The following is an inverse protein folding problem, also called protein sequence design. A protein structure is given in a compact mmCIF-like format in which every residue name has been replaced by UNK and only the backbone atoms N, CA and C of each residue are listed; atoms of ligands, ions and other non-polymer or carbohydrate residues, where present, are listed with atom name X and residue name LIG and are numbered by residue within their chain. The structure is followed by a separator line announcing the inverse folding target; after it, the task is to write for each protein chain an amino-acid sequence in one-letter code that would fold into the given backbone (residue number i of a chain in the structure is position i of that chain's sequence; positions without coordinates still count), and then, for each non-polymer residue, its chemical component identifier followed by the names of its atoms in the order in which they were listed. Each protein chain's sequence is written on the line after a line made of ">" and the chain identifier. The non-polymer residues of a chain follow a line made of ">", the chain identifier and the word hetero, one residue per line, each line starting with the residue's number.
data_IF_081135341975
#
_entry.id   IF_081135341975
#
_cell.length_a   1.000
_cell.length_b   1.000
_cell.length_c   1.000
_cell.angle_alpha   90.00
_cell.angle_beta   90.00
_cell.angle_gamma   90.00
#
_symmetry.space_group_name_H-M   'P 1'
#
loop_
_entity.id
_entity.type
_entity.pdbx_description
1 polymer ?
#
# COMPACT_ATOMS: atom_id res chain seq x y z
N UNK A 1 73.95 -26.37 -21.32
CA UNK A 1 73.27 -25.88 -20.34
C UNK A 1 72.62 -24.43 -20.35
N UNK A 2 73.56 -23.73 -21.02
CA UNK A 2 72.50 -22.65 -21.72
C UNK A 2 70.75 -22.05 -21.81
N UNK A 3 70.46 -23.44 -22.76
CA UNK A 3 69.18 -24.06 -23.55
C UNK A 3 67.89 -23.45 -22.58
N UNK A 4 68.33 -24.53 -21.02
CA UNK A 4 67.12 -24.66 -20.32
C UNK A 4 66.70 -23.48 -19.74
N UNK A 5 67.64 -22.60 -19.04
CA UNK A 5 67.22 -21.32 -18.38
C UNK A 5 66.55 -20.39 -19.04
N UNK A 6 66.59 -20.27 -19.96
CA UNK A 6 65.63 -18.99 -21.17
C UNK A 6 63.99 -19.88 -21.14
N UNK A 7 64.02 -21.31 -21.26
CA UNK A 7 62.37 -22.07 -21.70
C UNK A 7 61.78 -21.92 -20.07
N UNK A 8 62.56 -21.70 -18.66
CA UNK A 8 61.75 -21.66 -17.67
C UNK A 8 61.61 -20.52 -17.60
N UNK A 9 62.33 -19.17 -17.86
CA UNK A 9 61.86 -17.81 -17.86
C UNK A 9 60.66 -17.26 -18.78
N UNK A 10 60.38 -17.96 -20.15
CA UNK A 10 59.35 -17.58 -20.58
C UNK A 10 58.22 -18.73 -19.98
N UNK A 11 58.15 -19.47 -19.47
CA UNK A 11 57.21 -20.62 -18.89
C UNK A 11 56.55 -19.94 -17.88
N UNK A 12 57.38 -19.06 -16.81
CA UNK A 12 57.08 -18.66 -15.83
C UNK A 12 56.38 -17.31 -16.26
N UNK A 13 56.43 -16.30 -16.85
CA UNK A 13 56.14 -15.05 -17.30
C UNK A 13 54.61 -15.54 -18.20
N UNK A 14 54.76 -16.52 -18.93
CA UNK A 14 53.33 -16.82 -18.71
C UNK A 14 52.32 -16.98 -17.93
N UNK A 15 52.69 -18.00 -17.38
CA UNK A 15 51.91 -18.37 -16.43
C UNK A 15 52.08 -16.70 -15.33
N UNK A 16 52.24 -15.95 -15.62
CA UNK A 16 52.25 -14.56 -14.80
C UNK A 16 51.36 -14.18 -15.29
N UNK A 17 51.23 -13.63 -16.69
CA UNK A 17 50.37 -12.85 -17.55
C UNK A 17 48.84 -13.80 -17.68
N UNK A 18 48.94 -15.17 -16.95
CA UNK A 18 47.36 -15.75 -17.15
C UNK A 18 46.66 -15.30 -15.93
N UNK A 19 47.55 -15.35 -15.00
CA UNK A 19 46.94 -14.81 -13.31
C UNK A 19 46.67 -12.95 -13.48
N UNK A 20 47.18 -12.73 -14.08
CA UNK A 20 46.99 -11.08 -14.14
C UNK A 20 45.54 -10.73 -14.92
N UNK A 21 45.01 -11.72 -15.70
CA UNK A 21 43.30 -11.98 -16.20
C UNK A 21 42.88 -12.05 -14.91
N UNK A 22 42.69 -11.78 -14.02
CA UNK A 22 42.36 -12.14 -12.79
C UNK A 22 41.06 -10.98 -12.78
N UNK A 23 39.38 -12.11 -12.69
CA UNK A 23 38.61 -11.39 -12.41
C UNK A 23 38.33 -10.12 -12.26
N UNK A 24 38.30 -9.24 -12.94
CA UNK A 24 37.47 -8.05 -12.93
C UNK A 24 36.34 -8.17 -12.27
N UNK A 25 36.46 -7.97 -11.36
CA UNK A 25 34.86 -7.98 -10.37
C UNK A 25 33.92 -6.94 -11.54
N UNK A 26 33.14 -7.18 -12.19
CA UNK A 26 32.60 -6.62 -13.08
C UNK A 26 31.46 -5.87 -12.44
N UNK A 27 31.36 -4.37 -11.69
CA UNK A 27 30.85 -3.69 -10.78
C UNK A 27 29.70 -3.89 -11.46
N UNK A 28 28.80 -4.59 -9.65
CA UNK A 28 26.87 -4.49 -10.42
C UNK A 28 26.35 -3.35 -10.82
N UNK A 29 25.55 -3.89 -11.38
CA UNK A 29 24.39 -2.49 -12.10
C UNK A 29 23.97 -1.92 -10.80
N UNK A 30 23.74 -0.63 -10.90
CA UNK A 30 22.41 0.15 -9.60
C UNK A 30 21.21 0.53 -10.50
N UNK A 31 20.01 -0.28 -10.31
CA UNK A 31 18.74 -0.30 -10.84
C UNK A 31 17.83 1.48 -9.89
N UNK A 32 17.64 2.06 -10.55
CA UNK A 32 17.01 3.30 -10.17
C UNK A 32 15.67 3.21 -9.81
N UNK A 33 14.93 3.47 -9.22
CA UNK A 33 14.28 3.97 -8.25
C UNK A 33 13.21 5.39 -8.21
N UNK A 34 12.25 5.81 -8.23
CA UNK A 34 11.75 7.26 -7.85
C UNK A 34 10.79 6.57 -6.51
N UNK A 35 10.73 7.64 -5.61
CA UNK A 35 9.54 7.36 -4.89
C UNK A 35 9.24 8.87 -4.58
N UNK A 36 8.24 9.94 -4.64
CA UNK A 36 7.55 10.83 -4.05
C UNK A 36 6.35 10.91 -3.08
N UNK A 37 6.38 11.21 -2.23
CA UNK A 37 5.46 11.13 -0.87
C UNK A 37 5.32 12.24 -0.08
N UNK A 38 4.20 12.18 0.95
CA UNK A 38 3.91 13.17 1.62
C UNK A 38 4.29 12.41 3.52
N UNK A 39 6.02 12.87 3.49
CA UNK A 39 6.64 12.51 4.87
C UNK A 39 6.18 13.60 5.65
N UNK A 40 5.83 14.81 5.06
CA UNK A 40 5.14 16.14 6.16
C UNK A 40 3.87 16.27 4.87
N UNK A 41 3.04 16.91 6.08
CA UNK A 41 1.52 17.34 5.35
C UNK A 41 0.94 16.75 6.06
N UNK A 42 -0.67 16.71 5.22
CA UNK A 42 -1.59 16.69 5.34
C UNK A 42 -2.11 14.82 5.85
N UNK A 43 -1.21 13.81 5.36
CA UNK A 43 -1.45 12.47 4.89
C UNK A 43 0.12 11.87 5.53
N UNK A 44 0.85 12.37 6.09
CA UNK A 44 2.28 12.43 6.69
C UNK A 44 2.38 11.36 7.80
N UNK A 45 1.29 10.92 8.99
CA UNK A 45 0.64 10.13 9.74
C UNK A 45 1.16 8.96 8.71
N UNK A 46 0.41 8.49 7.56
CA UNK A 46 0.85 7.13 6.70
C UNK A 46 1.93 7.14 6.17
N UNK A 47 2.26 8.15 5.90
CA UNK A 47 3.37 8.65 4.17
C UNK A 47 4.65 8.08 5.24
N UNK A 48 5.05 8.98 6.26
CA UNK A 48 6.34 8.92 7.01
C UNK A 48 6.54 7.19 7.31
N UNK A 49 5.62 6.62 7.85
CA UNK A 49 5.76 5.04 8.25
C UNK A 49 6.22 4.44 6.77
N UNK A 50 5.35 4.41 5.38
CA UNK A 50 5.89 4.02 4.65
C UNK A 50 6.94 4.37 3.52
N UNK A 51 7.76 5.61 3.64
CA UNK A 51 8.69 6.13 3.51
C UNK A 51 9.80 5.03 4.10
N UNK A 52 9.93 4.96 5.53
CA UNK A 52 10.64 4.17 6.28
C UNK A 52 10.08 2.73 5.96
N UNK A 53 9.43 2.02 5.65
CA UNK A 53 9.10 0.59 5.11
C UNK A 53 10.18 0.56 3.44
N UNK A 54 10.22 1.11 2.68
CA UNK A 54 10.38 1.25 1.20
C UNK A 54 12.15 1.49 1.41
N UNK A 55 12.31 2.35 2.18
CA UNK A 55 13.76 2.54 2.96
C UNK A 55 14.69 1.48 3.21
N UNK A 56 14.00 0.88 4.19
CA UNK A 56 14.18 -0.09 4.83
C UNK A 56 14.73 -1.50 4.09
N UNK A 57 13.69 -1.89 3.13
CA UNK A 57 13.71 -3.29 2.64
C UNK A 57 14.62 -3.12 1.41
N UNK A 58 14.83 -1.77 0.45
CA UNK A 58 15.66 -1.38 -0.22
C UNK A 58 17.32 -1.32 0.35
N UNK A 59 17.73 -0.86 1.27
CA UNK A 59 18.83 -1.13 2.64
C UNK A 59 19.04 -2.49 2.57
N UNK A 60 17.88 -3.42 2.88
CA UNK A 60 18.22 -4.74 2.96
C UNK A 60 18.44 -5.35 2.10
N UNK A 61 18.25 -5.21 0.62
CA UNK A 61 18.14 -5.79 -0.49
C UNK A 61 19.51 -5.82 -0.94
N UNK A 62 20.50 -4.75 -0.81
CA UNK A 62 21.70 -3.94 -0.78
C UNK A 62 22.55 -4.90 0.05
N UNK A 63 22.12 -4.97 1.57
CA UNK A 63 23.04 -5.48 2.33
C UNK A 63 23.28 -6.85 2.30
N UNK A 64 22.19 -7.63 2.33
CA UNK A 64 21.92 -9.42 2.34
C UNK A 64 22.53 -9.48 0.62
N UNK A 65 22.59 -8.23 -0.50
CA UNK A 65 22.99 -8.94 -1.48
C UNK A 65 21.96 -9.56 -2.43
N UNK A 66 20.70 -9.42 -2.45
CA UNK A 66 19.52 -10.35 -2.64
C UNK A 66 19.61 -10.52 -4.67
N UNK A 67 19.80 -9.40 -5.20
CA UNK A 67 20.38 -9.13 -6.48
C UNK A 67 21.96 -9.23 -7.16
N UNK A 68 22.39 -10.19 -5.94
CA UNK A 68 24.13 -10.43 -6.72
C UNK A 68 24.90 -9.27 -5.71
N UNK A 69 25.35 -8.76 -7.27
CA UNK A 69 26.51 -7.72 -6.71
C UNK A 69 26.09 -6.36 -7.42
N UNK A 70 24.54 -6.20 -7.91
CA UNK A 70 23.88 -5.53 -8.48
C UNK A 70 22.89 -4.73 -7.34
N UNK A 71 23.17 -3.84 -7.82
CA UNK A 71 22.12 -2.76 -6.12
C UNK A 71 20.99 -1.65 -6.69
N UNK A 72 19.77 -1.80 -5.70
CA UNK A 72 18.49 -0.59 -6.19
C UNK A 72 19.43 0.71 -5.23
N UNK A 73 18.68 1.64 -5.71
CA UNK A 73 18.56 3.34 -5.57
C UNK A 73 17.56 3.10 -5.62
N UNK A 74 16.82 4.34 -4.41
CA UNK A 74 15.31 4.59 -4.53
C UNK A 74 15.83 6.55 -3.97
N UNK A 75 15.64 6.92 -4.76
CA UNK A 75 15.40 8.50 -4.75
C UNK A 75 14.12 8.80 -3.84
N UNK A 76 14.27 9.18 -2.37
CA UNK A 76 12.76 9.46 -1.75
C UNK A 76 12.76 10.89 -1.56
N UNK A 77 11.52 11.86 -1.73
CA UNK A 77 11.60 13.16 -1.75
C UNK A 77 10.09 13.32 -1.11
N UNK A 78 10.29 14.27 -0.53
CA UNK A 78 8.81 14.53 0.10
C UNK A 78 8.18 15.60 -0.84
N UNK A 79 6.66 15.39 -0.96
CA UNK A 79 5.97 16.15 -1.65
C UNK A 79 4.97 16.59 -1.25
N UNK A 80 4.97 16.90 0.32
CA UNK A 80 3.94 17.11 1.43
C UNK A 80 2.46 17.22 0.89
N UNK A 81 2.45 16.26 -0.06
CA UNK A 81 0.76 15.97 -0.68
C UNK A 81 -0.04 17.12 -1.49
N UNK A 82 1.53 17.47 -2.42
CA UNK A 82 0.98 18.53 -3.46
C UNK A 82 1.48 17.83 -4.87
N UNK A 83 0.45 17.95 -5.72
CA UNK A 83 0.65 17.12 -6.85
C UNK A 83 1.89 17.95 -7.91
N UNK A 84 1.82 19.42 -7.81
CA UNK A 84 2.99 19.94 -8.27
C UNK A 84 4.37 19.65 -8.25
N UNK A 85 4.60 19.72 -6.59
CA UNK A 85 5.75 18.97 -5.69
C UNK A 85 6.32 17.68 -6.96
N UNK A 86 5.40 16.72 -6.72
CA UNK A 86 5.23 15.49 -6.77
C UNK A 86 5.58 15.26 -8.76
N UNK A 87 5.33 16.36 -9.65
CA UNK A 87 5.38 16.43 -10.99
C UNK A 87 6.83 16.77 -11.12
N UNK A 88 7.42 17.97 -10.56
CA UNK A 88 8.72 18.27 -10.64
C UNK A 88 9.62 16.94 -9.85
N UNK A 89 9.29 16.29 -9.26
CA UNK A 89 10.27 14.90 -8.30
C UNK A 89 10.21 14.12 -9.65
N UNK A 90 9.24 13.66 -10.43
CA UNK A 90 9.16 12.17 -11.21
C UNK A 90 10.35 12.83 -12.67
N UNK A 91 9.71 14.13 -12.87
CA UNK A 91 10.83 14.64 -13.62
C UNK A 91 12.35 15.14 -13.37
N UNK A 92 12.36 15.27 -12.81
CA UNK A 92 13.99 14.87 -12.11
C UNK A 92 14.37 13.71 -11.65
N UNK A 93 13.56 12.58 -11.43
CA UNK A 93 14.08 11.22 -11.34
C UNK A 93 14.14 10.39 -12.92
N UNK A 94 12.82 11.15 -13.67
CA UNK A 94 13.60 11.17 -15.50
C UNK A 94 14.93 10.75 -15.72
N UNK A 95 15.60 12.36 -15.38
CA UNK A 95 16.75 12.66 -15.46
C UNK A 95 18.01 12.00 -15.25
N UNK A 96 17.30 11.08 -13.88
CA UNK A 96 18.06 10.17 -13.52
C UNK A 96 17.95 8.69 -13.69
N UNK A 97 17.40 8.89 -14.64
CA UNK A 97 17.38 7.25 -16.02
C UNK A 97 16.52 6.21 -14.54
N UNK A 98 15.34 6.29 -13.94
CA UNK A 98 14.47 5.78 -13.12
C UNK A 98 14.23 4.39 -13.79
N UNK A 99 14.05 3.50 -13.61
CA UNK A 99 12.99 2.51 -14.27
C UNK A 99 12.05 1.66 -13.95
N UNK A 100 11.57 2.29 -12.75
CA UNK A 100 9.96 1.84 -12.30
C UNK A 100 10.09 3.25 -10.72
N UNK A 101 8.45 3.70 -10.59
CA UNK A 101 8.38 4.90 -10.17
C UNK A 101 7.29 3.90 -8.80
N UNK A 102 7.98 4.54 -7.86
CA UNK A 102 6.86 4.63 -6.75
C UNK A 102 5.91 6.09 -6.28
N UNK A 103 4.28 5.67 -6.47
CA UNK A 103 4.11 7.19 -6.42
C UNK A 103 3.43 7.06 -4.92
N UNK A 104 2.79 8.12 -4.02
CA UNK A 104 2.41 8.03 -2.93
C UNK A 104 0.55 8.94 -3.26
N UNK A 105 0.40 9.73 -3.69
CA UNK A 105 -0.88 10.76 -3.14
C UNK A 105 -1.58 10.26 -4.61
N UNK A 106 -2.92 9.90 -4.31
CA UNK A 106 -4.37 10.18 -5.33
C UNK A 106 -3.73 10.83 -6.45
N UNK A 107 -4.07 12.05 -5.58
CA UNK A 107 -3.88 13.29 -6.63
C UNK A 107 -2.95 13.39 -7.85
N UNK A 108 -1.61 13.27 -7.38
CA UNK A 108 -0.61 13.21 -8.34
C UNK A 108 -0.67 11.90 -9.52
N UNK A 109 -1.17 10.51 -8.52
CA UNK A 109 -1.40 9.22 -9.53
C UNK A 109 -2.30 9.68 -10.76
N UNK A 110 -3.21 10.03 -10.24
CA UNK A 110 -4.39 10.92 -11.26
C UNK A 110 -3.60 11.61 -12.40
N UNK A 111 -3.44 12.60 -11.69
CA UNK A 111 -2.43 13.41 -12.83
C UNK A 111 -0.97 13.40 -13.86
N UNK A 112 -0.53 12.50 -13.10
CA UNK A 112 0.57 11.82 -14.25
C UNK A 112 0.28 10.53 -14.99
N UNK A 113 -0.90 10.31 -14.99
CA UNK A 113 -1.02 8.96 -15.61
C UNK A 113 -0.87 8.94 -17.56
N UNK A 114 -0.84 10.62 -17.79
CA UNK A 114 -0.63 10.53 -19.29
C UNK A 114 0.82 10.72 -18.97
N UNK A 115 1.81 11.32 -18.10
CA UNK A 115 3.24 10.94 -18.11
C UNK A 115 3.79 9.83 -17.87
N UNK A 116 3.15 9.06 -17.56
CA UNK A 116 3.67 7.37 -17.25
C UNK A 116 3.31 7.04 -18.42
N UNK A 117 2.07 7.23 -19.28
CA UNK A 117 2.13 6.55 -20.87
C UNK A 117 3.28 7.05 -21.66
N UNK A 118 3.23 8.02 -22.04
CA UNK A 118 4.10 8.31 -22.80
C UNK A 118 5.65 8.22 -21.70
N UNK A 119 6.34 8.07 -21.04
CA UNK A 119 7.56 8.00 -20.39
C UNK A 119 7.75 6.32 -20.24
N UNK A 120 6.47 5.49 -20.69
CA UNK A 120 6.28 3.58 -20.94
C UNK A 120 7.12 3.21 -19.09
N UNK A 121 6.55 3.91 -17.89
CA UNK A 121 7.16 3.71 -16.71
C UNK A 121 6.15 2.99 -16.13
N UNK A 122 6.53 1.86 -15.58
CA UNK A 122 5.73 1.31 -14.49
C UNK A 122 5.83 2.10 -13.13
N UNK A 123 4.32 2.14 -12.60
CA UNK A 123 4.28 2.58 -11.32
C UNK A 123 3.30 1.78 -10.21
N UNK A 124 4.19 1.90 -9.39
CA UNK A 124 3.37 0.91 -7.99
C UNK A 124 2.65 1.73 -7.18
N UNK A 125 1.74 2.77 -6.98
CA UNK A 125 1.00 3.79 -5.63
C UNK A 125 0.85 3.14 -4.77
N UNK A 126 0.80 3.88 -3.86
CA UNK A 126 0.58 3.94 -2.76
C UNK A 126 -0.94 4.25 -2.54
N UNK A 127 -1.34 4.91 -3.68
CA UNK A 127 -2.86 5.13 -3.89
C UNK A 127 -3.74 4.02 -4.51
N UNK A 128 -4.29 3.28 -3.67
CA UNK A 128 -5.29 2.54 -4.40
C UNK A 128 -6.72 2.62 -4.74
N UNK A 129 -6.36 4.07 -5.51
CA UNK A 129 -7.50 4.54 -6.23
C UNK A 129 -8.18 3.79 -7.42
N UNK A 130 -9.21 3.30 -7.48
CA UNK A 130 -9.63 2.62 -8.79
C UNK A 130 -9.82 3.02 -10.26
N UNK A 131 -9.65 5.03 -10.43
CA UNK A 131 -9.10 5.47 -11.43
C UNK A 131 -8.26 5.61 -11.76
N UNK A 132 -7.07 4.90 -11.12
CA UNK A 132 -6.06 4.65 -11.35
C UNK A 132 -5.45 3.43 -12.50
N UNK A 133 -6.61 2.56 -12.38
CA UNK A 133 -6.61 1.78 -13.52
C UNK A 133 -7.02 1.93 -14.70
N UNK A 134 -8.14 2.79 -15.09
CA UNK A 134 -9.08 3.59 -16.20
C UNK A 134 -8.35 4.17 -17.28
N UNK A 135 -8.11 3.48 -18.54
CA UNK A 135 -7.12 3.98 -19.39
C UNK A 135 -5.86 4.43 -19.24
N UNK A 136 -5.21 3.92 -18.61
CA UNK A 136 -3.87 3.10 -18.13
C UNK A 136 -3.23 1.97 -18.63
N UNK A 137 -1.93 1.98 -18.94
CA UNK A 137 -1.33 1.09 -18.98
C UNK A 137 -0.28 0.36 -18.15
N UNK A 138 0.49 1.17 -17.41
CA UNK A 138 1.50 1.38 -16.42
C UNK A 138 1.50 1.35 -15.00
N UNK A 139 -0.25 1.55 -14.76
CA UNK A 139 -0.24 1.75 -13.54
C UNK A 139 -0.31 0.28 -12.70
N UNK A 140 -0.05 -0.13 -11.63
CA UNK A 140 -0.41 -1.49 -11.05
C UNK A 140 -0.44 -1.36 -8.99
N UNK A 141 -1.77 -1.50 -8.99
CA UNK A 141 -2.47 -1.77 -7.37
C UNK A 141 -1.59 -3.00 -6.52
N UNK A 142 -0.68 -2.20 -5.88
CA UNK A 142 -0.45 -3.75 -5.18
C UNK A 142 -1.59 -4.55 -4.21
N UNK A 143 -2.42 -3.64 -3.52
CA UNK A 143 -3.63 -4.54 -3.05
C UNK A 143 -4.94 -3.69 -3.79
N UNK A 144 -5.74 -4.62 -3.17
CA UNK A 144 -7.85 -4.20 -3.52
C UNK A 144 -7.61 -2.68 -3.27
N UNK A 145 -8.26 -2.56 -4.24
CA UNK A 145 -8.78 -0.78 -4.67
C UNK A 145 -9.41 -0.11 -3.64
N UNK A 146 -9.37 1.16 -3.51
CA UNK A 146 -10.39 1.48 -2.44
C UNK A 146 -11.76 1.25 -2.65
N UNK A 147 -12.47 1.32 -3.55
CA UNK A 147 -13.87 1.05 -3.87
C UNK A 147 -13.65 -0.30 -3.60
N UNK A 148 -13.22 -1.41 -3.97
CA UNK A 148 -13.14 -2.56 -3.34
C UNK A 148 -13.65 -2.84 -1.70
N UNK A 149 -12.04 -1.74 -0.92
CA UNK A 149 -12.41 -1.72 0.46
C UNK A 149 -13.68 -1.10 0.84
N UNK A 150 -13.78 -0.24 0.55
CA UNK A 150 -15.40 0.79 0.55
C UNK A 150 -16.56 -0.47 0.30
N UNK A 151 -16.54 -1.07 -0.62
CA UNK A 151 -17.90 -1.60 -1.50
C UNK A 151 -17.97 -3.01 -0.39
N UNK A 152 -16.78 -3.66 -0.49
CA UNK A 152 -16.08 -5.15 1.05
C UNK A 152 -17.20 -4.44 2.27
N UNK A 153 -17.00 -3.79 2.61
CA UNK A 153 -17.47 -3.02 3.98
C UNK A 153 -18.92 -2.61 4.20
N UNK A 154 -19.42 -2.46 2.88
CA UNK A 154 -20.79 -1.75 2.52
C UNK A 154 -21.89 -3.01 2.65
N UNK A 155 -20.70 -4.30 1.76
CA UNK A 155 -21.73 -5.70 2.00
C UNK A 155 -21.38 -5.75 3.21
N UNK A 156 -20.48 -6.07 4.07
CA UNK A 156 -20.41 -6.63 5.49
C UNK A 156 -21.71 -6.04 6.08
N UNK A 157 -21.87 -4.70 6.22
CA UNK A 157 -23.22 -4.27 7.06
C UNK A 157 -24.31 -4.19 6.28
N UNK A 158 -24.40 -4.54 4.92
CA UNK A 158 -25.65 -5.26 4.46
C UNK A 158 -25.92 -6.52 5.43
N UNK A 159 -24.86 -7.17 5.12
CA UNK A 159 -25.18 -8.93 5.39
C UNK A 159 -25.25 -9.04 6.93
N UNK A 160 -24.74 -7.94 7.78
CA UNK A 160 -25.05 -8.32 9.38
C UNK A 160 -25.87 -7.30 9.82
N UNK A 161 -26.21 -6.17 9.17
CA UNK A 161 -27.42 -5.39 9.80
C UNK A 161 -29.00 -6.39 10.11
N UNK A 162 -29.29 -6.10 11.38
CA UNK A 162 -30.58 -6.40 11.91
C UNK A 162 -32.00 -5.43 11.65
N UNK A 163 -32.66 -5.69 10.38
CA UNK A 163 -34.25 -5.10 10.53
C UNK A 163 -34.12 -4.81 9.25
N UNK A 164 -34.21 -3.07 9.00
CA UNK A 164 -34.45 -2.97 7.67
C UNK A 164 -33.45 -2.33 7.20
N UNK A 165 -33.76 -1.32 5.89
CA UNK A 165 -32.36 -1.13 5.44
C UNK A 165 -31.41 -0.37 6.04
N UNK A 166 -30.36 -0.62 6.11
CA UNK A 166 -29.53 0.05 7.07
C UNK A 166 -29.10 1.59 6.14
N UNK A 167 -28.62 2.66 7.22
CA UNK A 167 -28.28 3.99 7.12
C UNK A 167 -27.16 4.35 7.38
N UNK A 168 -26.41 4.37 6.46
CA UNK A 168 -24.87 4.59 6.41
C UNK A 168 -24.57 6.14 5.95
N UNK A 169 -23.33 6.69 6.42
CA UNK A 169 -22.56 7.97 6.11
C UNK A 169 -21.78 7.77 6.09
N UNK A 170 -20.74 8.15 4.83
CA UNK A 170 -19.17 8.22 5.05
C UNK A 170 -18.30 9.16 5.48
N UNK A 171 -17.01 8.70 5.94
CA UNK A 171 -16.81 10.18 6.40
C UNK A 171 -15.19 9.99 5.82
N UNK A 172 -14.92 10.97 4.98
CA UNK A 172 -13.92 10.96 4.12
C UNK A 172 -13.00 12.16 4.01
N UNK A 173 -11.54 11.86 3.40
CA UNK A 173 -10.80 12.58 3.44
C UNK A 173 -11.15 13.67 2.09
N UNK A 174 -11.17 15.23 2.27
CA UNK A 174 -11.24 16.19 1.19
C UNK A 174 -10.61 16.09 0.62
N UNK A 175 -10.40 15.56 -0.77
CA UNK A 175 -9.51 14.81 -2.11
C UNK A 175 -9.68 13.93 -3.07
N UNK A 176 -9.51 13.60 -3.90
CA UNK A 176 -9.99 12.82 -4.90
C UNK A 176 -9.39 11.07 -3.79
N UNK A 177 -8.92 11.25 -2.85
CA UNK A 177 -8.01 9.66 -1.99
C UNK A 177 -9.48 9.43 -1.27
N UNK A 178 -10.40 10.74 -1.03
CA UNK A 178 -11.16 10.39 -0.03
C UNK A 178 -12.62 9.98 -0.96
N UNK A 179 -12.89 10.75 -2.04
CA UNK A 179 -14.27 11.08 -2.58
C UNK A 179 -14.04 10.19 -3.27
N UNK A 180 -13.09 9.31 -4.60
CA UNK A 180 -13.33 8.14 -5.26
C UNK A 180 -14.30 6.97 -4.91
N UNK A 181 -13.76 6.32 -4.01
CA UNK A 181 -14.64 5.32 -3.36
C UNK A 181 -15.99 5.35 -3.28
N UNK A 182 -16.51 6.67 -2.69
CA UNK A 182 -17.77 6.91 -2.24
C UNK A 182 -18.90 6.81 -4.18
N UNK A 183 -18.37 7.33 -5.13
CA UNK A 183 -19.16 7.04 -6.29
C UNK A 183 -19.43 5.45 -6.83
N UNK A 184 -18.28 4.44 -6.20
CA UNK A 184 -18.51 3.06 -6.70
C UNK A 184 -19.49 2.68 -5.66
N UNK A 185 -19.44 2.99 -4.49
CA UNK A 185 -20.49 2.43 -3.12
C UNK A 185 -21.43 2.69 -3.98
N UNK A 186 -22.08 4.05 -4.56
CA UNK A 186 -23.40 4.56 -5.00
C UNK A 186 -23.92 4.13 -6.14
N UNK A 187 -23.04 3.42 -6.71
CA UNK A 187 -23.57 2.51 -8.15
C UNK A 187 -23.64 1.00 -7.43
N UNK A 188 -22.70 0.79 -6.60
CA UNK A 188 -23.35 -0.55 -5.51
C UNK A 188 -24.84 -0.43 -4.92
N UNK A 189 -24.93 0.50 -4.76
CA UNK A 189 -26.32 0.51 -4.25
C UNK A 189 -27.65 0.35 -5.45
N UNK A 190 -26.75 1.56 -6.42
CA UNK A 190 -28.20 1.23 -7.65
C UNK A 190 -28.26 -0.43 -8.46
N UNK A 191 -26.87 -1.07 -8.14
CA UNK A 191 -26.59 -2.22 -8.59
C UNK A 191 -27.72 -3.28 -7.70
N UNK A 192 -28.04 -2.77 -6.56
CA UNK A 192 -29.18 -3.47 -5.80
C UNK A 192 -28.41 -3.53 -4.15
N UNK A 193 -27.50 -3.29 -4.21
CA UNK A 193 -26.68 -3.17 -2.46
C UNK A 193 -27.87 -2.84 -1.69
N UNK A 194 -28.46 -3.17 -0.71
CA UNK A 194 -29.79 -2.31 0.09
C UNK A 194 -29.11 -2.11 1.26
N UNK A 195 -28.29 -0.99 1.26
CA UNK A 195 -28.30 0.60 2.27
C UNK A 195 -28.84 1.94 1.41
N UNK A 196 -29.06 2.72 2.33
CA UNK A 196 -29.42 3.99 2.20
C UNK A 196 -27.64 4.70 2.57
N UNK A 197 -27.44 5.62 1.68
CA UNK A 197 -26.53 6.67 1.71
C UNK A 197 -26.80 7.95 2.08
N UNK A 198 -26.71 7.99 3.62
CA UNK A 198 -27.64 8.86 4.03
C UNK A 198 -26.82 10.47 4.21
N UNK A 199 -25.22 10.60 4.20
CA UNK A 199 -24.71 11.68 4.03
C UNK A 199 -22.95 11.42 3.67
N UNK A 200 -22.55 12.14 3.02
CA UNK A 200 -20.89 12.16 2.39
C UNK A 200 -20.43 13.04 3.55
N UNK A 201 -19.87 12.96 4.19
CA UNK A 201 -19.05 14.30 5.16
C UNK A 201 -17.32 14.19 5.19
N UNK A 202 -17.15 15.16 3.94
CA UNK A 202 -15.67 15.73 4.27
C UNK A 202 -15.12 16.02 5.26
N UNK A 203 -14.55 15.43 5.93
CA UNK A 203 -13.64 16.33 7.55
C UNK A 203 -12.99 17.09 7.10
N UNK A 204 -13.16 17.67 8.14
CA UNK A 204 -12.53 19.56 7.97
C UNK A 204 -11.24 19.23 8.38
N UNK A 205 -10.41 20.58 8.85
CA UNK A 205 -9.45 20.59 9.90
C UNK A 205 -9.79 20.88 11.39
N UNK A 206 -11.16 20.87 11.51
CA UNK A 206 -11.61 21.06 13.13
C UNK A 206 -11.17 19.83 14.15
N UNK A 207 -10.93 20.02 15.39
CA UNK A 207 -10.18 18.79 16.07
C UNK A 207 -12.02 18.52 16.69
N UNK A 208 -12.99 18.36 16.36
CA UNK A 208 -14.33 18.41 17.21
C UNK A 208 -15.23 18.35 16.07
N UNK A 209 -15.74 17.03 16.48
CA UNK A 209 -17.07 16.16 15.27
C UNK A 209 -18.57 16.50 15.90
N UNK A 210 -18.56 17.08 17.32
CA UNK A 210 -19.34 16.91 18.30
C UNK A 210 -20.88 17.09 17.43
N UNK A 211 -20.59 18.57 16.52
CA UNK A 211 -21.86 18.90 15.62
C UNK A 211 -22.24 17.75 14.49
N UNK A 212 -21.00 17.28 14.09
CA UNK A 212 -21.52 15.97 12.83
C UNK A 212 -22.17 14.92 13.30
N UNK A 213 -21.29 14.51 14.64
CA UNK A 213 -22.06 13.24 15.28
C UNK A 213 -23.69 13.51 15.30
N UNK A 214 -23.84 14.45 16.32
CA UNK A 214 -25.57 14.96 16.73
C UNK A 214 -26.09 14.89 15.54
N UNK A 215 -25.75 15.53 14.06
CA UNK A 215 -26.41 15.29 12.73
C UNK A 215 -26.80 14.06 12.40
N UNK A 216 -25.94 13.28 12.07
CA UNK A 216 -25.90 12.22 11.80
C UNK A 216 -26.68 11.33 12.67
N UNK A 217 -26.56 11.32 14.17
CA UNK A 217 -27.40 10.39 15.27
C UNK A 217 -29.13 11.24 14.86
N UNK A 218 -29.37 12.71 14.92
CA UNK A 218 -30.53 12.93 14.20
C UNK A 218 -31.12 12.01 12.79
N UNK A 219 -30.71 12.36 11.86
CA UNK A 219 -30.59 11.18 10.71
C UNK A 219 -30.31 10.43 10.64
N UNK A 220 -30.72 9.29 11.82
CA UNK A 220 -30.76 7.50 12.20
C UNK A 220 -29.52 6.90 11.64
N UNK A 221 -28.43 7.28 11.27
CA UNK A 221 -27.38 7.00 10.84
C UNK A 221 -27.09 5.73 11.66
N UNK A 222 -26.59 4.77 11.49
CA UNK A 222 -25.98 3.67 12.11
C UNK A 222 -25.08 3.25 12.07
N UNK A 223 -24.36 3.44 11.33
CA UNK A 223 -22.98 3.24 10.21
C UNK A 223 -22.50 4.58 9.84
N UNK A 224 -21.11 4.27 10.46
CA UNK A 224 -19.93 5.15 9.87
C UNK A 224 -19.25 4.73 8.74
N UNK A 225 -18.93 4.42 7.74
CA UNK A 225 -17.44 3.63 6.72
C UNK A 225 -16.73 5.08 6.82
N UNK A 226 -15.43 4.96 7.01
CA UNK A 226 -14.44 5.84 7.06
C UNK A 226 -13.58 5.59 5.69
N UNK A 227 -13.20 6.54 5.12
CA UNK A 227 -12.34 6.37 3.95
C UNK A 227 -11.35 7.55 4.31
N UNK A 228 -10.40 7.72 5.27
CA UNK A 228 -9.12 8.93 5.48
C UNK A 228 -8.10 7.90 6.09
N UNK A 229 -7.08 8.70 6.64
CA UNK A 229 -6.23 8.55 7.25
C UNK A 229 -6.40 8.35 9.06
N UNK A 230 -5.34 7.82 9.50
CA UNK A 230 -5.77 7.48 11.39
C UNK A 230 -6.21 8.34 12.07
N UNK A 231 -5.66 9.69 11.87
CA UNK A 231 -5.38 11.24 12.92
C UNK A 231 -7.10 11.38 12.72
N UNK A 232 -7.44 11.72 12.03
CA UNK A 232 -9.22 12.22 11.89
C UNK A 232 -10.13 11.07 12.43
N UNK A 233 -10.03 9.80 12.13
CA UNK A 233 -10.80 9.05 12.71
C UNK A 233 -10.57 8.48 13.87
N UNK A 234 -9.42 8.80 14.40
CA UNK A 234 -8.77 9.02 16.21
C UNK A 234 -10.17 9.82 16.48
N UNK A 235 -10.24 11.01 16.64
CA UNK A 235 -10.48 12.40 16.77
C UNK A 235 -11.94 11.67 16.91
N UNK A 236 -12.74 11.12 15.42
CA UNK A 236 -14.31 11.25 15.21
C UNK A 236 -14.32 10.11 16.24
N UNK A 237 -13.66 8.65 16.17
CA UNK A 237 -14.50 7.87 17.55
C UNK A 237 -13.80 8.08 19.02
N UNK A 238 -12.97 9.28 19.07
CA UNK A 238 -13.08 9.57 20.78
C UNK A 238 -14.33 10.70 21.09
N UNK A 239 -14.80 11.22 19.85
CA UNK A 239 -16.18 12.08 20.04
C UNK A 239 -17.04 11.56 19.88
N UNK A 240 -17.35 10.21 19.41
CA UNK A 240 -18.35 9.27 19.74
C UNK A 240 -18.65 8.66 21.02
N UNK A 241 -17.60 8.39 21.79
CA UNK A 241 -17.47 7.86 22.47
C UNK A 241 -17.63 9.06 23.94
N UNK A 242 -17.03 9.71 23.86
CA UNK A 242 -17.11 11.10 24.95
C UNK A 242 -18.56 11.21 25.58
N UNK A 243 -19.58 11.29 23.46
CA UNK A 243 -20.55 11.74 23.70
C UNK A 243 -21.79 10.62 23.73
N UNK A 244 -21.21 9.57 24.25
CA UNK A 244 -22.19 8.26 24.18
C UNK A 244 -22.56 7.66 23.03
N UNK A 245 -22.26 8.36 22.10
CA UNK A 245 -22.78 7.95 21.04
C UNK A 245 -22.19 6.54 19.91
N UNK A 246 -20.71 5.95 19.94
CA UNK A 246 -20.31 5.01 19.68
C UNK A 246 -20.75 3.80 20.35
N UNK A 247 -20.98 2.78 19.49
CA UNK A 247 -22.20 1.33 19.19
C UNK A 247 -20.51 0.12 20.05
N UNK A 248 -21.48 0.10 21.01
CA UNK A 248 -20.31 -1.40 22.17
C UNK A 248 -20.53 -2.68 21.00
N UNK A 249 -21.29 -2.80 20.09
CA UNK A 249 -21.45 -4.33 19.08
C UNK A 249 -22.24 -3.76 18.28
N UNK A 250 -21.89 -4.23 17.01
CA UNK A 250 -21.98 -4.23 15.35
C UNK A 250 -23.76 -3.66 15.88
N UNK A 251 -24.02 -2.59 14.89
CA UNK A 251 -25.27 -2.51 14.85
C UNK A 251 -26.11 -2.29 16.13
N UNK A 252 -25.94 -1.57 16.98
CA UNK A 252 -26.47 -1.52 18.40
C UNK A 252 -27.54 -0.32 18.12
N UNK A 253 -28.88 -0.71 18.30
CA UNK A 253 -29.71 0.23 18.44
C UNK A 253 -29.24 1.97 18.80
N UNK A 254 -29.57 3.11 18.28
CA UNK A 254 -29.36 4.14 18.61
C UNK A 254 -28.08 4.74 19.20
N UNK A 255 -27.34 3.67 18.68
CA UNK A 255 -25.91 4.60 18.42
C UNK A 255 -25.01 3.85 17.07
N UNK A 256 -23.82 4.62 17.27
CA UNK A 256 -23.27 4.61 15.95
C UNK A 256 -22.04 3.30 15.54
N UNK A 257 -21.96 2.46 14.35
CA UNK A 257 -21.01 1.60 14.46
C UNK A 257 -19.84 2.66 13.62
N UNK A 258 -18.22 2.44 13.69
CA UNK A 258 -17.16 2.94 12.81
C UNK A 258 -16.96 1.60 11.90
N UNK A 259 -16.70 1.76 10.80
CA UNK A 259 -16.19 1.10 10.07
C UNK A 259 -15.17 1.69 8.84
N UNK A 260 -13.84 1.27 8.37
CA UNK A 260 -12.95 1.72 7.64
C UNK A 260 -11.96 1.45 6.85
N UNK A 261 -11.91 2.08 5.65
CA UNK A 261 -11.02 1.13 4.92
C UNK A 261 -9.45 1.52 5.24
N UNK A 262 -8.24 0.60 4.19
CA UNK A 262 -7.08 0.55 4.53
C UNK A 262 -6.33 1.45 5.42
N UNK A 263 -6.54 2.95 5.42
CA UNK A 263 -5.54 3.82 6.01
C UNK A 263 -5.97 4.51 7.25
N UNK A 264 -7.47 4.02 7.59
CA UNK A 264 -7.89 4.23 8.77
C UNK A 264 -7.74 3.25 10.17
N UNK A 265 -7.17 2.32 9.88
CA UNK A 265 -6.77 0.93 10.61
C UNK A 265 -5.59 1.29 11.20
N UNK A 266 -5.51 -0.10 11.54
CA UNK A 266 -3.83 -1.03 12.36
C UNK A 266 -3.31 -0.46 13.68
N UNK A 267 -2.71 -0.35 14.25
CA UNK A 267 -2.36 -0.57 15.37
C UNK A 267 -1.97 1.30 15.95
N UNK A 268 -2.11 1.76 14.54
CA UNK A 268 -1.58 3.21 14.58
C UNK A 268 -2.90 3.68 15.08
N UNK A 269 -4.36 3.39 14.80
CA UNK A 269 -5.56 3.60 15.85
C UNK A 269 -5.87 3.40 16.38
N UNK A 270 -5.21 2.45 17.20
CA UNK A 270 -5.27 2.08 18.61
C UNK A 270 -4.76 2.74 19.30
N UNK A 271 -3.24 3.12 18.94
CA UNK A 271 -2.44 4.01 19.49
C UNK A 271 -2.69 5.17 19.83
N UNK A 272 -3.58 6.23 18.63
CA UNK A 272 -4.05 7.19 18.96
C UNK A 272 -5.82 7.39 19.33
N UNK A 273 -6.11 6.28 19.32
CA UNK A 273 -7.86 6.18 19.97
C UNK A 273 -7.33 5.55 21.04
N UNK A 274 -6.87 4.79 21.68
CA UNK A 274 -6.98 4.46 22.96
C UNK A 274 -8.33 3.50 23.31
N UNK A 275 -9.30 3.45 24.44
CA UNK A 275 -10.73 2.75 24.62
C UNK A 275 -11.52 3.24 23.30
N UNK A 276 -11.50 4.44 22.76
CA UNK A 276 -12.20 4.77 21.68
C UNK A 276 -12.26 3.84 20.06
N UNK A 277 -11.29 3.13 20.46
CA UNK A 277 -11.08 2.11 19.11
C UNK A 277 -11.99 0.70 18.99
N UNK A 278 -12.26 0.74 20.49
CA UNK A 278 -13.25 -0.46 20.40
C UNK A 278 -14.63 -0.69 19.97
N UNK A 279 -14.08 -2.16 19.66
CA UNK A 279 -15.66 -2.13 18.41
C UNK A 279 -15.32 -1.39 16.95
N UNK A 280 -14.17 -0.94 16.71
CA UNK A 280 -14.06 -0.36 15.10
C UNK A 280 -13.91 -1.17 14.34
N UNK A 281 -14.61 -1.09 12.85
CA UNK A 281 -14.25 -2.51 12.26
C UNK A 281 -13.51 -2.32 10.94
N UNK A 282 -12.17 -2.69 10.34
CA UNK A 282 -11.47 -2.66 9.69
C UNK A 282 -10.88 -3.12 8.56
N UNK A 283 -10.96 -2.71 7.06
CA UNK A 283 -10.67 -3.91 6.05
C UNK A 283 -8.77 -3.56 5.31
N UNK A 284 -8.66 -4.35 5.17
CA UNK A 284 -6.81 -4.23 4.64
C UNK A 284 -6.69 -5.79 3.49
N UNK A 285 -5.95 -5.44 2.76
CA UNK A 285 -5.56 -6.47 1.97
C UNK A 285 -3.92 -7.42 3.40
N UNK A 286 -3.43 -6.64 3.95
CA UNK A 286 -2.28 -6.81 4.92
C UNK A 286 -2.18 -7.82 6.09
N UNK A 287 -1.63 -8.68 6.21
CA UNK A 287 -1.67 -9.01 7.55
C UNK A 287 -1.17 -8.53 8.53
N UNK A 288 -1.50 -8.68 9.64
CA UNK A 288 -0.88 -7.33 10.48
C UNK A 288 -0.32 -8.38 11.83
N UNK A 289 1.14 -7.55 12.27
CA UNK A 289 2.01 -7.65 13.07
C UNK A 289 1.61 -8.89 14.20
N UNK A 290 0.47 -8.68 14.77
CA UNK A 290 0.19 -9.50 15.72
C UNK A 290 0.00 -10.83 15.66
N UNK A 291 -0.26 -11.16 14.00
CA UNK A 291 -0.48 -12.67 13.66
C UNK A 291 1.12 -13.15 12.79
N UNK A 292 1.60 -14.00 13.91
CA UNK A 292 3.16 -14.80 13.48
C UNK A 292 2.78 -15.51 11.74
N UNK A 293 3.87 -15.09 11.59
CA UNK A 293 3.99 -15.43 10.17
C UNK A 293 5.32 -15.32 9.59
N UNK A 294 5.97 -15.61 8.49
CA UNK A 294 6.66 -15.47 7.97
C UNK A 294 7.27 -14.25 7.50
N UNK A 295 6.47 -13.31 6.91
CA UNK A 295 6.06 -12.28 6.39
C UNK A 295 6.37 -10.93 7.69
N UNK A 296 5.26 -11.34 8.82
CA UNK A 296 5.38 -10.39 9.97
C UNK A 296 7.17 -10.66 10.81
N UNK A 297 7.14 -11.71 11.10
CA UNK A 297 8.43 -11.83 11.51
C UNK A 297 9.54 -11.19 10.70
N UNK A 298 9.43 -11.37 9.07
CA UNK A 298 10.70 -10.62 8.39
C UNK A 298 10.63 -8.61 8.44
N UNK A 299 9.26 -8.49 8.67
CA UNK A 299 9.24 -7.19 8.92
C UNK A 299 9.34 -6.45 10.57
N UNK A 300 9.28 -7.34 11.55
CA UNK A 300 9.52 -6.95 12.59
C UNK A 300 11.33 -7.04 12.86
N UNK A 301 11.67 -8.20 12.69
CA UNK A 301 13.41 -8.62 12.14
C UNK A 301 13.61 -7.23 11.75
N UNK A 302 13.35 -6.53 10.42
CA UNK A 302 13.59 -5.64 9.56
C UNK A 302 13.86 -4.25 10.56
N UNK A 303 12.42 -4.03 10.64
CA UNK A 303 12.03 -3.14 12.11
C UNK A 303 13.32 -2.79 13.14
N UNK A 304 13.62 -4.02 13.49
CA UNK A 304 14.89 -3.73 14.58
C UNK A 304 16.25 -3.66 14.03
N UNK A 305 16.43 -4.39 12.64
CA UNK A 305 17.74 -4.38 12.02
C UNK A 305 18.13 -2.64 11.92
N UNK A 306 17.02 -2.04 11.14
CA UNK A 306 17.32 -0.28 11.04
C UNK A 306 17.00 0.58 12.23
N UNK A 307 16.92 0.31 13.19
CA UNK A 307 16.74 0.80 14.54
C UNK A 307 15.41 1.38 14.40
N UNK A 308 14.20 0.76 14.18
CA UNK A 308 12.70 1.60 14.02
C UNK A 308 12.30 1.38 15.76
N UNK A 309 11.65 2.17 15.86
CA UNK A 309 10.84 2.49 16.84
C UNK A 309 9.48 0.93 17.14
N UNK A 310 8.54 0.53 18.18
CA UNK A 310 7.80 -0.23 18.15
C UNK A 310 6.64 0.31 17.33
N UNK A 311 6.51 1.77 17.46
CA UNK A 311 5.48 2.57 16.64
C UNK A 311 5.44 1.55 15.09
N UNK A 312 6.75 2.23 14.62
CA UNK A 312 6.93 2.28 13.08
C UNK A 312 7.21 0.54 12.63
N UNK A 313 7.70 -0.14 13.76
CA UNK A 313 7.56 -1.77 13.39
C UNK A 313 6.22 -2.41 13.56
N UNK A 314 5.48 -2.01 14.49
CA UNK A 314 4.08 -2.49 14.07
C UNK A 314 2.52 -1.84 13.24
N UNK A 315 3.32 -0.58 12.44
CA UNK A 315 2.44 -0.22 11.41
C UNK A 315 2.44 -0.56 10.26
N UNK A 316 0.72 -0.55 10.08
CA UNK A 316 0.75 -1.25 8.91
C UNK A 316 0.88 -0.13 7.48
N UNK A 317 1.45 0.76 8.10
CA UNK A 317 2.01 1.49 6.42
C UNK A 317 3.80 1.42 6.29
N UNK A 318 4.04 0.98 7.53
CA UNK A 318 5.13 0.57 7.24
C UNK A 318 5.08 -0.66 6.33
N UNK A 319 4.64 -2.17 6.44
CA UNK A 319 4.55 -3.05 6.01
C UNK A 319 3.98 -2.69 4.36
N UNK A 320 3.34 -1.37 4.11
CA UNK A 320 2.43 -1.47 2.87
C UNK A 320 4.03 -0.48 2.06
N UNK A 321 5.02 -0.25 2.79
CA UNK A 321 6.50 0.45 2.42
C UNK A 321 7.00 -0.71 1.75
N UNK A 322 6.99 -1.74 2.33
CA UNK A 322 7.86 -2.42 2.77
C UNK A 322 7.39 -3.73 1.54
N UNK A 323 5.90 -3.93 1.21
CA UNK A 323 5.73 -4.75 0.29
C UNK A 323 5.99 -3.82 -1.14
N UNK A 324 5.32 -2.50 -1.21
CA UNK A 324 5.54 -2.07 -2.65
C UNK A 324 6.84 -2.15 -2.90
N UNK A 325 7.76 -2.23 -2.01
CA UNK A 325 9.29 -2.42 -2.57
C UNK A 325 9.82 -3.74 -2.65
N UNK A 326 9.55 -4.82 -1.68
CA UNK A 326 9.55 -6.16 -2.40
C UNK A 326 8.80 -6.73 -3.72
N UNK A 327 7.38 -5.90 -4.48
CA UNK A 327 7.22 -6.19 -5.70
C UNK A 327 7.93 -5.39 -6.73
N UNK A 328 8.31 -4.36 -6.61
CA UNK A 328 9.60 -3.41 -7.16
C UNK A 328 10.61 -4.47 -7.26
N UNK A 329 11.46 -4.99 -6.41
CA UNK A 329 12.34 -5.21 -6.38
C UNK A 329 12.45 -6.83 -6.59
N UNK A 330 11.17 -7.72 -6.31
CA UNK A 330 10.95 -9.04 -6.79
C UNK A 330 11.03 -8.76 -8.79
N UNK A 331 10.02 -7.81 -9.02
CA UNK A 331 10.46 -7.88 -10.78
C UNK A 331 11.71 -7.53 -11.21
N UNK A 332 12.96 -6.76 -10.28
CA UNK A 332 14.10 -7.01 -10.97
C UNK A 332 14.42 -8.49 -11.07
N UNK A 333 14.79 -8.78 -9.94
CA UNK A 333 14.90 -10.03 -9.59
C UNK A 333 14.85 -11.05 -10.63
N UNK A 334 12.73 -11.13 -11.25
CA UNK A 334 12.99 -12.24 -12.52
C UNK A 334 13.68 -11.79 -13.19
N UNK A 335 13.27 -10.54 -13.96
CA UNK A 335 14.44 -9.87 -15.20
C UNK A 335 15.65 -10.36 -15.19
N UNK A 336 16.41 -10.18 -14.09
CA UNK A 336 17.36 -10.44 -13.84
C UNK A 336 17.60 -12.66 -14.44
N UNK A 337 16.47 -13.22 -13.49
CA UNK A 337 16.86 -14.56 -13.78
C UNK A 337 16.73 -15.06 -14.96
N UNK A 338 15.68 -14.12 -15.81
CA UNK A 338 15.58 -14.64 -17.27
C UNK A 338 16.49 -14.09 -18.16
N UNK A 339 17.58 -13.28 -17.78
CA UNK A 339 18.55 -12.82 -18.69
C UNK A 339 18.00 -11.73 -19.74
N UNK A 340 17.48 -11.02 -19.14
CA UNK A 340 16.74 -9.94 -19.48
C UNK A 340 17.49 -8.51 -19.18
N UNK A 341 17.92 -7.67 -19.71
CA UNK A 341 18.33 -6.36 -19.75
C UNK A 341 17.17 -5.54 -19.11
N UNK A 342 17.77 -4.70 -17.86
CA UNK A 342 17.02 -4.16 -16.49
C UNK A 342 15.79 -2.99 -17.51
N UNK A 343 15.67 -2.76 -18.04
CA UNK A 343 14.52 -1.79 -18.49
C UNK A 343 13.70 -1.25 -18.26
N UNK A 344 12.92 -0.13 -18.14
CA UNK A 344 11.23 0.25 -17.92
C UNK A 344 10.26 -0.99 -19.19
N UNK A 345 10.47 -1.39 -20.06
CA UNK A 345 9.67 -2.03 -20.75
C UNK A 345 10.14 -3.73 -20.34
N UNK A 346 11.35 -4.11 -19.48
CA UNK A 346 11.43 -5.46 -19.31
C UNK A 346 10.67 -5.27 -17.76
N UNK A 347 10.69 -4.67 -17.48
CA UNK A 347 9.88 -3.95 -16.09
C UNK A 347 8.21 -4.33 -16.03
N UNK A 348 7.82 -3.79 -16.59
CA UNK A 348 6.40 -3.86 -17.05
C UNK A 348 6.41 -5.23 -17.69
N UNK A 349 6.88 -5.99 -18.28
CA UNK A 349 6.40 -7.16 -19.09
C UNK A 349 6.23 -8.23 -17.80
N UNK A 350 7.45 -7.85 -17.18
CA UNK A 350 7.60 -8.83 -15.54
C UNK A 350 6.43 -8.54 -14.63
N UNK A 351 5.91 -7.77 -14.26
CA UNK A 351 4.70 -7.15 -13.47
C UNK A 351 3.36 -7.51 -14.12
N UNK A 352 3.31 -7.99 -15.15
CA UNK A 352 2.54 -8.74 -16.05
C UNK A 352 2.30 -10.22 -16.15
N UNK A 353 3.65 -10.87 -16.11
CA UNK A 353 3.95 -11.98 -16.13
C UNK A 353 3.66 -12.66 -14.32
N UNK A 354 3.35 -11.79 -13.18
CA UNK A 354 3.32 -11.95 -11.73
C UNK A 354 1.49 -12.30 -12.14
N UNK A 355 1.62 -13.47 -12.57
CA UNK A 355 -0.29 -14.51 -12.44
C UNK A 355 -0.13 -16.07 -12.62
N UNK A 356 -1.11 -16.19 -11.92
CA UNK A 356 -0.98 -17.68 -11.90
C UNK A 356 -0.16 -18.43 -11.18
N UNK A 357 0.28 -19.44 -11.63
CA UNK A 357 1.62 -20.03 -10.82
C UNK A 357 2.92 -19.28 -11.02
N UNK A 358 2.85 -17.73 -10.85
CA UNK A 358 3.99 -17.20 -11.12
C UNK A 358 3.59 -16.01 -10.07
N UNK A 359 2.48 -15.67 -9.52
CA UNK A 359 1.97 -14.80 -8.41
C UNK A 359 3.30 -14.56 -7.42
N UNK A 360 3.09 -13.62 -6.95
CA UNK A 360 3.97 -13.00 -6.20
C UNK A 360 3.60 -12.94 -4.83
N UNK A 361 4.13 -14.10 -4.26
CA UNK A 361 3.85 -14.23 -2.35
C UNK A 361 4.63 -13.05 -1.41
N UNK A 362 4.39 -12.09 -1.25
CA UNK A 362 5.26 -11.03 0.02
C UNK A 362 5.23 -11.52 1.30
N UNK A 363 4.29 -12.76 2.03
CA UNK A 363 3.84 -13.16 2.95
C UNK A 363 3.04 -11.89 4.16
N UNK A 364 3.06 -10.62 3.50
CA UNK A 364 2.78 -9.62 4.34
C UNK A 364 0.99 -9.64 3.87
N UNK A 365 0.41 -10.25 3.16
CA UNK A 365 -0.44 -10.01 2.21
C UNK A 365 -2.16 -11.18 2.50
N UNK A 366 -2.77 -11.39 2.52
CA UNK A 366 -3.96 -12.41 2.87
C UNK A 366 -3.98 -13.43 1.33
N UNK A 367 -3.45 -12.85 0.08
CA UNK A 367 -3.37 -13.63 -0.97
C UNK A 367 -2.13 -12.99 -1.81
N UNK A 368 -1.73 -13.65 -2.46
CA UNK A 368 -0.30 -13.37 -3.33
C UNK A 368 -0.98 -12.19 -4.39
N UNK A 369 0.00 -11.57 -4.95
CA UNK A 369 -0.11 -10.34 -5.69
C UNK A 369 -0.56 -11.28 -6.81
N UNK A 370 -1.37 -10.92 -7.90
CA UNK A 370 -1.41 -11.12 -9.19
C UNK A 370 -2.02 -10.10 -9.86
N UNK A 371 -1.00 -10.13 -11.55
CA UNK A 371 -1.81 -9.03 -12.44
C UNK A 371 -1.77 -9.42 -13.56
N UNK A 372 -2.16 -8.93 -14.23
CA UNK A 372 -2.62 -9.60 -15.93
C UNK A 372 -3.24 -7.84 -16.78
N UNK A 373 -2.73 -8.52 -17.75
CA UNK A 373 -3.13 -7.10 -18.67
C UNK A 373 -4.32 -6.53 -18.70
N UNK A 374 -5.19 -7.16 -17.82
CA UNK A 374 -7.05 -6.73 -17.78
C UNK A 374 -6.79 -6.56 -16.60
N UNK A 375 -6.51 -7.20 -16.28
CA UNK A 375 -6.24 -6.83 -14.36
C UNK A 375 -4.91 -6.29 -13.72
N UNK A 376 -4.75 -5.65 -13.13
CA UNK A 376 -3.59 -4.73 -12.52
C UNK A 376 -3.68 -4.20 -10.91
N UNK A 377 -5.16 -5.18 -10.44
CA UNK A 377 -4.94 -5.25 -9.11
C UNK A 377 -4.65 -6.32 -8.62
N UNK A 378 -3.34 -6.23 -7.84
CA UNK A 378 -2.44 -7.23 -7.20
C UNK A 378 -2.94 -8.23 -6.38
N UNK A 379 -3.67 -7.77 -5.44
CA UNK A 379 -4.53 -8.93 -3.76
C UNK A 379 -5.72 -8.04 -4.38
N UNK A 380 -6.59 -9.19 -4.20
CA UNK A 380 -8.35 -8.65 -4.46
C UNK A 380 -8.99 -9.23 -3.51
N UNK A 381 -8.23 -9.83 -2.53
CA UNK A 381 -8.84 -10.09 -0.78
C UNK A 381 -8.53 -9.04 -0.04
N UNK A 382 -9.55 -9.25 0.93
CA UNK A 382 -9.78 -8.13 1.68
C UNK A 382 -9.84 -8.75 3.21
N UNK A 383 -9.00 -8.76 4.21
CA UNK A 383 -9.67 -9.74 5.54
C UNK A 383 -10.27 -8.22 6.41
N UNK A 384 -11.34 -8.15 7.29
CA UNK A 384 -11.98 -7.57 7.84
C UNK A 384 -11.19 -7.94 9.04
N UNK A 385 -11.04 -7.25 9.92
CA UNK A 385 -10.70 -6.72 11.42
C UNK A 385 -11.40 -6.16 12.43
N UNK A 386 -11.53 -6.64 13.34
CA UNK A 386 -12.65 -5.51 14.62
C UNK A 386 -11.76 -5.59 15.80
N UNK A 387 -11.74 -4.35 16.56
CA UNK A 387 -10.66 -3.87 17.65
C UNK A 387 -11.78 -4.74 19.23
N UNK A 388 -10.83 -5.69 19.40
CA UNK A 388 -11.89 -6.14 21.00
C UNK A 388 -11.00 -6.97 21.90
N UNK A 389 -11.23 -6.59 22.72
CA UNK A 389 -10.36 -5.95 24.48
C UNK A 389 -8.55 -4.84 23.69
N UNK A 390 -8.84 -4.09 22.98
CA UNK A 390 -8.04 -3.18 22.35
C UNK A 390 -7.11 -3.62 21.75
N UNK A 391 -7.04 -4.77 21.12
CA UNK A 391 -6.33 -5.36 19.70
C UNK A 391 -7.40 -5.71 18.68
N UNK A 392 -6.56 -6.14 17.39
CA UNK A 392 -6.91 -6.45 16.30
C UNK A 392 -7.41 -7.91 16.45
N UNK A 393 -8.63 -8.49 15.81
CA UNK A 393 -9.35 -9.61 15.81
C UNK A 393 -9.92 -9.87 14.65
N UNK A 394 -9.05 -10.72 13.46
CA UNK A 394 -9.80 -10.99 12.19
C UNK A 394 -11.69 -11.57 12.23
N UNK A 395 -11.93 -11.22 10.90
CA UNK A 395 -13.41 -11.43 11.37
C UNK A 395 -13.89 -12.24 9.83
N UNK A 396 -13.91 -13.66 10.23
CA UNK A 396 -14.20 -14.31 9.09
C UNK A 396 -13.14 -14.80 8.54
N UNK A 397 -12.91 -14.97 7.27
CA UNK A 397 -12.54 -15.46 6.00
C UNK A 397 -11.56 -14.39 5.16
N UNK A 398 -10.61 -13.98 4.64
CA UNK A 398 -10.63 -12.76 3.38
C UNK A 398 -11.50 -13.20 2.22
N UNK A 399 -12.00 -12.25 2.20
CA UNK A 399 -13.18 -12.09 1.22
C UNK A 399 -12.62 -10.61 0.08
N UNK A 400 -13.47 -11.29 -0.90
CA UNK A 400 -13.40 -10.38 -2.56
C UNK A 400 -15.08 -9.50 -2.51
N UNK A 401 -15.14 -8.64 -3.05
CA UNK A 401 -16.50 -7.87 -3.27
C UNK A 401 -17.19 -8.68 -4.45
N UNK A 402 -18.11 -8.62 -4.49
CA UNK A 402 -19.20 -9.38 -5.30
C UNK A 402 -20.09 -7.98 -5.90
N UNK A 403 -20.04 -7.06 -5.38
CA UNK A 403 -20.78 -6.28 -5.75
C UNK A 403 -19.52 -5.35 -7.42
N UNK A 404 -18.45 -4.91 -6.74
CA UNK A 404 -17.32 -4.69 -7.73
C UNK A 404 -17.29 -5.32 -9.01
N UNK A 405 -17.25 -7.02 -8.66
CA UNK A 405 -17.64 -7.78 -10.28
C UNK A 405 -19.00 -7.49 -11.11
N UNK A 406 -20.24 -6.62 -10.17
CA UNK A 406 -20.78 -6.07 -11.09
C UNK A 406 -21.05 -4.73 -11.44
N UNK A 407 -20.18 -4.15 -10.87
CA UNK A 407 -20.15 -2.25 -11.46
C UNK A 407 -19.04 -2.01 -12.10
N UNK A 408 -17.80 -3.24 -12.65
CA UNK A 408 -16.78 -2.68 -13.35
C UNK A 408 -17.01 -3.16 -14.77
#
# INVERSE_FOLDING_TARGET
>A
MKANKAFFIHVGLALLLILAFGTQAQAGNTYKLGLSLAITGPTSDAGNPYSKGVEDYIRYVNDEKVLGDDKVECFIRDDQYKTDVTKRNFEDYLDKGIVLYLNYSTGSTLALKRDFEEEQIAVIPASFHAGNLVDSHYIFLPIASYSSQMVTLAEYVVAHHKGGTPKVAMFIHPSAFGRGPVEDAKKAVKAGLKMEIVEVVEHGKDLDNTATLKRLLNKKVQYVICHTVQSPVATLIKDAQRLGIAAKTFGEPGKITFLGAHYTGGNDLIALAGSAAENYFWTTSYILTSVKGAGTDFQLALAKRYGRDDKIANSHNYTNGIMVAQVAVETIKRAKADGKKITRKSLYEELLAMNGDKSYDPKTTVAPVDYSETDKQGVDKLQIYRVEGGSWKAVGEPIASEYMKKIK
#
